data_IF_252304060390
#
_entry.id   IF_252304060390
#
_cell.length_a   1.000
_cell.length_b   1.000
_cell.length_c   1.000
_cell.angle_alpha   90.00
_cell.angle_beta   90.00
_cell.angle_gamma   90.00
#
_symmetry.space_group_name_H-M   'P 1'
#
loop_
_entity.id
_entity.type
_entity.pdbx_description
1 polymer ?
#
# COMPACT_ATOMS: atom_id res chain seq x y z
N UNK A 1 -9.85 -1.91 10.62
CA UNK A 1 -9.78 -3.48 9.49
C UNK A 1 -8.38 -4.00 10.01
N UNK A 2 -8.62 -5.05 9.69
CA UNK A 2 -7.35 -6.20 10.05
C UNK A 2 -6.66 -6.80 8.86
N UNK A 3 -5.43 -6.68 8.52
CA UNK A 3 -4.69 -6.53 7.62
C UNK A 3 -3.62 -8.03 7.44
N UNK A 4 -3.64 -9.15 7.17
CA UNK A 4 -3.02 -10.27 6.60
C UNK A 4 -2.17 -10.14 5.41
N UNK A 5 -1.21 -10.51 5.73
CA UNK A 5 -0.14 -10.38 4.60
C UNK A 5 0.74 -11.99 4.91
N UNK A 6 1.25 -11.39 3.29
CA UNK A 6 2.63 -12.53 3.08
C UNK A 6 3.17 -12.13 2.12
N UNK A 7 4.76 -12.30 2.17
CA UNK A 7 5.41 -11.72 1.34
C UNK A 7 5.85 -12.77 0.05
N UNK A 8 4.84 -13.12 -0.11
CA UNK A 8 4.30 -13.95 -1.47
C UNK A 8 4.83 -13.12 -3.34
N UNK A 9 5.41 -14.22 -4.15
CA UNK A 9 5.34 -13.48 -5.10
C UNK A 9 3.77 -14.02 -5.82
N UNK A 10 3.48 -15.19 -5.35
CA UNK A 10 2.13 -14.74 -5.56
C UNK A 10 1.37 -16.43 -5.02
N UNK A 11 0.26 -16.42 -4.64
CA UNK A 11 0.03 -17.79 -3.69
C UNK A 11 -0.25 -18.95 -4.38
N UNK A 12 -0.08 -19.70 -4.26
CA UNK A 12 -0.50 -21.27 -4.35
C UNK A 12 -2.14 -21.55 -4.17
N UNK A 13 -3.13 -21.80 -4.81
CA UNK A 13 -4.45 -22.26 -4.50
C UNK A 13 -4.85 -23.17 -3.29
N UNK A 14 -4.09 -23.69 -2.57
CA UNK A 14 -3.79 -24.53 -1.31
C UNK A 14 -3.62 -23.29 -0.41
N UNK A 15 -2.87 -22.20 -0.53
CA UNK A 15 -2.57 -20.84 0.53
C UNK A 15 -3.25 -19.93 0.23
N UNK A 16 -4.20 -19.62 -0.74
CA UNK A 16 -5.58 -18.85 -0.93
C UNK A 16 -6.69 -19.74 -0.34
N UNK A 17 -6.60 -20.77 -0.34
CA UNK A 17 -7.86 -21.69 0.87
C UNK A 17 -7.44 -21.09 2.28
N UNK A 18 -6.60 -21.21 2.64
CA UNK A 18 -6.14 -20.92 3.85
C UNK A 18 -6.28 -19.81 4.35
N UNK A 19 -6.08 -18.86 3.45
CA UNK A 19 -6.10 -17.45 3.84
C UNK A 19 -7.80 -16.99 3.96
N UNK A 20 -8.74 -18.10 3.27
CA UNK A 20 -9.81 -17.79 3.02
C UNK A 20 -10.40 -18.15 4.20
N UNK A 21 -10.13 -18.96 4.80
CA UNK A 21 -10.61 -19.47 6.15
C UNK A 21 -10.06 -18.38 7.34
N UNK A 22 -9.18 -17.53 7.41
CA UNK A 22 -8.87 -16.71 8.16
C UNK A 22 -9.64 -15.33 7.89
N UNK A 23 -9.94 -14.67 6.84
CA UNK A 23 -10.26 -13.83 6.03
C UNK A 23 -12.17 -14.16 6.89
N UNK A 24 -12.58 -15.73 7.11
CA UNK A 24 -14.04 -16.05 6.89
C UNK A 24 -14.10 -16.02 9.21
N UNK A 25 -12.67 -16.38 9.73
CA UNK A 25 -12.63 -15.56 11.22
C UNK A 25 -13.02 -14.66 11.27
N UNK A 26 -12.06 -13.92 10.71
CA UNK A 26 -11.69 -12.43 10.79
C UNK A 26 -13.22 -11.82 10.61
N UNK A 27 -13.73 -11.85 10.15
CA UNK A 27 -15.08 -11.46 9.85
C UNK A 27 -16.20 -11.99 10.89
N UNK A 28 -15.69 -12.41 11.56
CA UNK A 28 -16.85 -13.46 12.36
C UNK A 28 -16.74 -12.86 13.46
N UNK A 29 -15.70 -11.41 13.94
CA UNK A 29 -15.55 -11.04 14.90
C UNK A 29 -15.83 -9.64 14.30
N UNK A 30 -16.39 -9.11 13.01
CA UNK A 30 -17.13 -7.91 12.92
C UNK A 30 -16.33 -6.83 12.44
N UNK A 31 -14.94 -7.41 12.27
CA UNK A 31 -13.56 -6.56 11.43
C UNK A 31 -14.09 -6.90 9.81
N UNK A 32 -13.49 -5.10 8.98
CA UNK A 32 -13.13 -5.50 7.91
C UNK A 32 -11.88 -5.91 7.99
N UNK A 33 -11.55 -6.65 6.49
CA UNK A 33 -10.76 -7.58 6.23
C UNK A 33 -9.40 -6.93 5.08
N UNK A 34 -8.26 -6.93 5.45
CA UNK A 34 -7.28 -6.66 4.05
C UNK A 34 -6.32 -7.88 3.86
N UNK A 35 -6.26 -8.10 2.91
CA UNK A 35 -4.89 -8.94 2.37
C UNK A 35 -4.03 -8.71 1.69
N UNK A 36 -2.53 -8.50 1.55
CA UNK A 36 -1.63 -8.66 1.00
C UNK A 36 -0.74 -10.05 0.36
N UNK A 37 -1.04 -10.88 -0.34
CA UNK A 37 -0.29 -11.83 -1.05
C UNK A 37 0.63 -11.90 -2.59
N UNK A 38 0.77 -10.76 -2.89
CA UNK A 38 1.46 -10.75 -4.25
C UNK A 38 0.19 -10.55 -5.24
N UNK A 39 0.91 -11.56 -6.31
CA UNK A 39 0.02 -11.66 -7.69
C UNK A 39 -0.74 -12.93 -7.70
N UNK A 40 -1.99 -12.37 -7.50
CA UNK A 40 -3.47 -13.37 -7.57
C UNK A 40 -3.52 -13.83 -9.27
N UNK A 41 -3.38 -15.31 -9.89
CA UNK A 41 -4.57 -15.62 -10.94
C UNK A 41 -5.80 -15.49 -11.08
N UNK A 42 -6.08 -15.98 -11.99
CA UNK A 42 -7.44 -16.01 -12.26
C UNK A 42 -8.10 -17.03 -11.23
N UNK A 43 -9.29 -16.41 -10.60
CA UNK A 43 -10.27 -17.10 -9.87
C UNK A 43 -9.74 -17.22 -8.19
N UNK A 44 -8.47 -16.44 -8.01
CA UNK A 44 -8.12 -16.21 -6.66
C UNK A 44 -8.71 -15.33 -5.79
N UNK A 45 -9.28 -14.02 -6.83
CA UNK A 45 -9.78 -13.16 -6.15
C UNK A 45 -11.10 -13.49 -5.73
N UNK A 46 -11.54 -14.12 -6.70
CA UNK A 46 -12.95 -14.63 -6.11
C UNK A 46 -13.04 -15.72 -4.97
N UNK A 47 -12.40 -16.31 -4.64
CA UNK A 47 -12.45 -17.52 -3.65
C UNK A 47 -11.89 -16.53 -2.45
N UNK A 48 -11.59 -15.46 -2.07
CA UNK A 48 -11.18 -14.33 -0.98
C UNK A 48 -12.53 -13.93 -0.92
N UNK A 49 -12.91 -13.26 -1.96
CA UNK A 49 -14.20 -12.35 -2.07
C UNK A 49 -15.19 -13.19 -1.43
N UNK A 50 -15.67 -14.71 -1.94
CA UNK A 50 -16.73 -15.49 -1.30
C UNK A 50 -16.31 -15.57 0.27
N UNK A 51 -15.07 -15.54 0.57
CA UNK A 51 -14.98 -15.80 2.46
C UNK A 51 -15.01 -14.54 2.80
N UNK A 52 -15.42 -13.49 2.42
CA UNK A 52 -15.85 -11.94 2.91
C UNK A 52 -14.72 -11.21 3.02
N UNK A 53 -13.88 -10.77 1.75
CA UNK A 53 -12.58 -10.16 1.80
C UNK A 53 -13.00 -8.30 1.35
N UNK A 54 -12.69 -8.19 2.01
CA UNK A 54 -13.23 -6.81 1.88
C UNK A 54 -12.12 -5.65 1.12
N UNK A 55 -10.81 -5.82 1.15
CA UNK A 55 -9.70 -5.33 0.53
C UNK A 55 -8.45 -5.80 0.12
N UNK A 56 -7.74 -5.97 -0.77
CA UNK A 56 -6.39 -6.65 -1.05
C UNK A 56 -6.21 -5.33 -1.87
N UNK A 57 -4.59 -5.67 -0.71
CA UNK A 57 -3.35 -4.74 -0.98
C UNK A 57 -2.60 -5.14 -2.31
N UNK A 58 -2.28 -4.57 -2.87
CA UNK A 58 -1.27 -4.20 -4.04
C UNK A 58 -0.51 -3.28 -4.74
N UNK A 59 0.49 -2.59 -3.94
CA UNK A 59 0.82 -1.50 -4.95
C UNK A 59 1.22 -1.19 -6.13
N UNK A 60 1.54 -0.09 -7.19
CA UNK A 60 2.06 0.31 -8.18
C UNK A 60 3.31 0.62 -8.25
N UNK A 61 3.58 0.66 -6.69
CA UNK A 61 5.07 1.23 -6.78
C UNK A 61 5.53 2.32 -6.84
N UNK A 62 5.67 2.77 -7.94
CA UNK A 62 6.39 4.37 -8.40
C UNK A 62 5.56 4.51 -9.56
N UNK A 63 6.31 5.29 -10.80
CA UNK A 63 5.90 5.48 -11.87
C UNK A 63 6.37 4.16 -12.83
N UNK A 64 5.58 4.39 -14.33
CA UNK A 64 6.38 3.15 -15.22
C UNK A 64 7.57 3.18 -14.99
N UNK A 65 8.27 4.81 -15.64
CA UNK A 65 9.13 4.59 -16.33
C UNK A 65 10.35 4.20 -14.81
N UNK A 66 10.30 4.70 -13.90
CA UNK A 66 11.08 4.39 -12.74
C UNK A 66 11.45 3.05 -12.42
N UNK A 67 9.94 2.35 -12.62
CA UNK A 67 9.42 0.99 -11.56
C UNK A 67 10.30 -0.32 -12.87
N UNK A 68 10.62 0.17 -13.93
CA UNK A 68 11.72 -0.49 -14.78
C UNK A 68 13.25 -0.44 -14.14
N UNK A 69 13.59 0.76 -14.35
CA UNK A 69 14.97 0.47 -13.67
C UNK A 69 14.97 0.32 -11.93
N UNK A 70 14.38 -0.15 -11.04
CA UNK A 70 14.36 -0.35 -9.86
C UNK A 70 14.32 -2.05 -9.34
N UNK A 71 12.95 -2.66 -10.48
CA UNK A 71 12.16 -3.90 -10.31
C UNK A 71 12.30 -4.70 -11.64
N UNK A 72 13.06 -5.80 -11.34
CA UNK A 72 13.83 -6.54 -12.97
C UNK A 72 13.13 -7.66 -12.50
N UNK A 73 12.28 -8.34 -11.60
CA UNK A 73 11.67 -9.88 -11.06
C UNK A 73 10.22 -9.40 -11.75
N UNK A 74 9.70 -8.52 -12.32
CA UNK A 74 8.06 -8.10 -12.84
C UNK A 74 8.04 -7.12 -13.22
N UNK A 75 6.95 -6.97 -14.43
CA UNK A 75 6.72 -5.58 -15.04
C UNK A 75 5.47 -5.12 -13.61
N UNK A 76 5.57 -3.65 -14.45
CA UNK A 76 4.54 -3.18 -13.26
C UNK A 76 3.19 -3.46 -13.95
N UNK A 77 2.97 -4.12 -15.51
CA UNK A 77 1.52 -4.88 -15.80
C UNK A 77 0.98 -5.70 -15.44
N UNK A 78 1.88 -6.66 -15.12
CA UNK A 78 1.80 -8.04 -13.65
C UNK A 78 0.96 -7.40 -12.77
N UNK A 79 1.03 -5.82 -11.97
CA UNK A 79 0.47 -5.63 -10.94
C UNK A 79 -1.09 -5.05 -11.59
N UNK A 80 -0.98 -4.63 -12.21
CA UNK A 80 -2.29 -4.03 -13.09
C UNK A 80 -3.47 -5.02 -12.99
N UNK A 81 -3.10 -6.20 -13.73
CA UNK A 81 -3.83 -7.56 -14.20
C UNK A 81 -4.31 -7.74 -12.62
N UNK A 82 -3.29 -7.81 -11.94
CA UNK A 82 -3.65 -8.25 -10.45
C UNK A 82 -5.09 -7.01 -9.33
N UNK A 83 -4.60 -5.95 -9.75
CA UNK A 83 -5.74 -5.19 -9.72
C UNK A 83 -7.15 -4.98 -10.72
N UNK A 84 -7.11 -5.46 -11.69
CA UNK A 84 -7.60 -5.60 -12.61
C UNK A 84 -8.87 -7.04 -12.11
N UNK A 85 -8.21 -7.94 -11.83
CA UNK A 85 -8.97 -9.50 -11.09
C UNK A 85 -9.28 -8.98 -9.47
N UNK A 86 -8.87 -8.24 -8.85
CA UNK A 86 -9.70 -7.83 -7.56
C UNK A 86 -10.68 -7.02 -7.70
N UNK A 87 -10.85 -6.41 -9.24
CA UNK A 87 -11.72 -5.14 -9.28
C UNK A 87 -13.32 -6.53 -9.77
N UNK A 88 -12.45 -7.12 -10.76
CA UNK A 88 -13.47 -8.28 -11.01
C UNK A 88 -14.13 -8.67 -10.09
N UNK A 89 -13.88 -9.34 -9.31
CA UNK A 89 -14.54 -9.81 -8.36
C UNK A 89 -15.23 -9.06 -6.81
N UNK A 90 -14.92 -8.01 -6.92
CA UNK A 90 -16.13 -6.70 -6.37
C UNK A 90 -15.05 -6.71 -4.92
N UNK A 91 -14.08 -7.28 -4.74
CA UNK A 91 -13.01 -6.89 -3.94
C UNK A 91 -12.43 -5.36 -3.81
N UNK A 92 -12.06 -4.30 -2.80
CA UNK A 92 -11.73 -2.63 -2.96
C UNK A 92 -10.71 -2.80 -2.81
N UNK A 93 -9.92 -2.22 -3.93
CA UNK A 93 -8.78 -1.92 -4.00
C UNK A 93 -8.01 -0.87 -3.11
N UNK A 94 -6.81 -1.77 -2.34
CA UNK A 94 -5.65 -1.07 -1.60
C UNK A 94 -4.43 -0.58 -2.22
N UNK A 95 -4.25 0.45 -2.65
CA UNK A 95 -3.18 0.75 -3.94
C UNK A 95 -1.81 1.83 -3.82
N UNK A 96 -1.64 1.99 -3.52
CA UNK A 96 -0.38 2.70 -3.61
C UNK A 96 1.14 3.00 -3.68
N UNK A 97 1.99 3.84 -3.27
CA UNK A 97 3.30 3.49 -3.80
C UNK A 97 4.39 3.23 -2.78
N UNK A 98 5.40 3.98 -2.87
CA UNK A 98 6.55 3.83 -2.32
C UNK A 98 7.68 5.15 -2.80
N UNK A 99 7.62 5.87 -2.01
CA UNK A 99 8.74 7.21 -2.51
C UNK A 99 9.95 7.00 -1.34
N UNK A 100 10.85 8.34 -1.91
CA UNK A 100 12.12 7.90 -1.69
C UNK A 100 13.64 7.20 -1.79
N UNK A 101 12.91 6.43 -3.18
CA UNK A 101 13.49 5.36 -3.76
C UNK A 101 14.56 5.80 -4.85
N UNK A 102 14.25 7.14 -5.15
CA UNK A 102 15.72 8.05 -5.64
C UNK A 102 14.52 8.60 -7.19
N UNK A 103 13.27 8.06 -7.19
CA UNK A 103 12.62 8.87 -8.16
C UNK A 103 12.53 10.25 -8.02
N UNK A 104 12.54 10.87 -9.27
CA UNK A 104 11.75 12.37 -9.29
C UNK A 104 10.30 12.87 -8.94
N UNK A 105 10.31 14.16 -8.95
CA UNK A 105 9.23 14.60 -8.55
C UNK A 105 8.07 14.36 -9.87
N UNK A 106 8.32 14.09 -11.26
CA UNK A 106 7.49 13.79 -12.21
C UNK A 106 7.26 12.44 -12.46
N UNK A 107 8.23 11.68 -11.59
CA UNK A 107 7.69 9.99 -11.18
C UNK A 107 6.75 9.76 -10.47
N UNK A 108 6.53 10.54 -9.20
CA UNK A 108 5.88 11.01 -8.10
C UNK A 108 4.28 11.58 -8.48
N UNK A 109 4.62 12.39 -9.65
CA UNK A 109 3.26 12.93 -9.89
C UNK A 109 2.66 12.25 -11.11
N UNK A 110 3.41 11.05 -11.71
CA UNK A 110 3.04 10.17 -12.67
C UNK A 110 2.37 8.90 -11.81
N UNK A 111 3.13 8.48 -10.88
CA UNK A 111 2.50 7.32 -10.27
C UNK A 111 1.12 7.81 -9.24
N UNK A 112 0.78 9.39 -9.04
CA UNK A 112 -0.52 9.86 -8.27
C UNK A 112 -1.43 10.01 -9.72
N UNK A 113 -0.69 10.32 -10.86
CA UNK A 113 -1.79 10.06 -12.13
C UNK A 113 -2.38 8.35 -12.51
N UNK A 114 -1.40 7.78 -12.47
CA UNK A 114 -1.55 6.38 -12.43
C UNK A 114 -3.02 5.63 -11.52
N UNK A 115 -2.82 6.04 -10.59
CA UNK A 115 -3.67 5.74 -9.01
C UNK A 115 -5.05 6.36 -9.49
N UNK A 116 -5.07 7.65 -9.65
CA UNK A 116 -6.09 8.84 -9.92
C UNK A 116 -7.02 8.40 -11.19
N UNK A 117 -6.26 8.00 -12.48
CA UNK A 117 -6.34 7.46 -13.69
C UNK A 117 -7.52 5.91 -13.17
N UNK A 118 -7.28 5.18 -12.29
CA UNK A 118 -7.98 3.80 -12.05
C UNK A 118 -9.60 4.26 -12.32
N UNK A 119 -10.26 3.22 -12.68
CA UNK A 119 -11.85 3.64 -12.62
C UNK A 119 -12.29 2.44 -12.14
N UNK A 120 -13.12 2.43 -11.02
CA UNK A 120 -12.63 3.67 -9.66
C UNK A 120 -11.46 3.45 -9.18
N UNK A 121 -10.93 4.58 -8.89
CA UNK A 121 -9.61 4.61 -8.29
C UNK A 121 -9.44 4.33 -6.90
N UNK A 122 -8.40 3.48 -6.55
CA UNK A 122 -8.26 2.66 -5.31
C UNK A 122 -8.53 3.53 -3.85
N UNK A 123 -9.58 2.71 -3.15
CA UNK A 123 -10.64 3.39 -1.64
C UNK A 123 -9.45 3.42 -0.71
N UNK A 124 -8.37 3.21 -0.85
CA UNK A 124 -7.35 3.06 -0.01
C UNK A 124 -5.79 3.47 -0.34
N UNK A 125 -4.55 4.17 -0.46
CA UNK A 125 -3.58 4.69 -0.92
C UNK A 125 -2.41 4.74 -0.15
N UNK A 126 -1.83 3.89 0.36
CA UNK A 126 -0.80 3.65 1.21
C UNK A 126 0.44 4.01 0.53
N UNK A 127 0.96 5.57 0.82
CA UNK A 127 1.77 6.02 0.87
C UNK A 127 3.00 6.04 1.89
N UNK A 128 4.10 5.19 1.08
CA UNK A 128 5.50 4.35 2.02
C UNK A 128 6.02 5.31 1.81
N UNK A 129 6.85 5.61 2.75
CA UNK A 129 8.79 5.92 2.79
C UNK A 129 8.99 4.57 2.75
N UNK A 130 10.82 4.99 2.00
CA UNK A 130 11.04 4.05 1.87
C UNK A 130 11.77 3.54 3.13
N UNK A 131 11.88 2.63 3.31
CA UNK A 131 12.55 1.83 4.75
C UNK A 131 14.04 1.67 4.15
N UNK A 132 14.70 2.13 4.39
CA UNK A 132 16.56 1.49 3.99
C UNK A 132 16.90 0.66 4.79
N UNK A 133 16.96 -0.64 4.29
CA UNK A 133 17.59 -1.88 5.11
C UNK A 133 19.13 -1.74 4.23
N UNK A 134 19.94 -2.04 4.80
CA UNK A 134 21.42 -2.40 5.10
C UNK A 134 21.82 -3.94 4.18
N UNK A 135 22.03 -3.73 2.97
CA UNK A 135 23.01 -4.95 1.93
C UNK A 135 21.79 -5.12 1.16
N UNK A 136 20.80 -4.08 0.94
CA UNK A 136 19.76 -3.88 0.04
C UNK A 136 20.44 -2.70 -1.11
N UNK A 137 20.02 -2.81 -2.78
CA UNK A 137 19.92 -2.07 -3.70
C UNK A 137 20.40 -0.25 -2.88
N UNK A 138 19.19 -0.56 -2.21
CA UNK A 138 18.64 0.82 -1.89
C UNK A 138 19.06 1.45 -0.51
N UNK A 139 19.94 0.79 -0.06
CA UNK A 139 20.50 1.25 1.90
C UNK A 139 20.85 2.66 1.93
N UNK A 140 21.68 2.74 0.83
CA UNK A 140 22.75 4.30 0.59
C UNK A 140 21.80 5.34 -0.59
N UNK A 141 20.08 5.39 -1.16
CA UNK A 141 19.80 6.25 -1.58
C UNK A 141 19.30 7.31 -0.61
N UNK A 142 19.64 8.59 -1.06
CA UNK A 142 19.37 9.41 -0.58
C UNK A 142 17.81 9.66 -0.18
N UNK A 143 17.46 10.02 0.99
CA UNK A 143 16.09 10.30 1.54
C UNK A 143 14.96 11.26 1.00
N UNK A 144 13.90 10.95 0.78
CA UNK A 144 13.18 12.34 0.13
C UNK A 144 13.39 13.73 1.08
N UNK A 145 12.88 14.54 0.68
CA UNK A 145 12.56 15.97 1.37
C UNK A 145 11.31 16.06 2.20
N UNK A 146 11.17 16.30 2.97
CA UNK A 146 10.00 16.33 4.18
C UNK A 146 8.94 16.94 3.42
N UNK A 147 9.41 18.06 2.87
CA UNK A 147 7.77 18.74 2.40
C UNK A 147 7.55 18.28 0.68
N UNK A 148 8.73 17.63 -0.21
CA UNK A 148 8.08 16.94 -1.33
C UNK A 148 7.32 15.29 -0.69
N UNK A 149 7.16 14.35 0.11
CA UNK A 149 6.50 14.35 1.13
C UNK A 149 4.99 14.39 1.18
N UNK A 150 5.27 15.72 2.29
CA UNK A 150 4.40 16.09 2.26
C UNK A 150 3.09 16.36 1.17
N UNK A 151 4.15 16.86 -0.09
CA UNK A 151 3.00 17.42 -1.64
C UNK A 151 2.86 16.05 -2.09
N UNK A 152 3.26 14.98 -2.02
CA UNK A 152 2.72 13.49 -2.75
C UNK A 152 1.26 13.54 -1.82
N UNK A 153 1.53 13.59 -0.26
CA UNK A 153 0.23 13.55 0.30
C UNK A 153 -0.86 14.62 -0.25
N UNK A 154 -0.90 15.43 -0.22
CA UNK A 154 -1.12 16.57 -1.01
C UNK A 154 -1.88 16.08 -2.67
N UNK A 155 -1.10 15.65 -3.40
CA UNK A 155 -1.23 15.59 -4.16
C UNK A 155 -2.53 14.28 -4.62
N UNK A 156 -1.96 13.13 -3.50
CA UNK A 156 -3.20 12.01 -3.75
C UNK A 156 -4.33 12.79 -2.94
N UNK A 157 -4.40 13.65 -2.25
CA UNK A 157 -5.70 13.44 -1.73
C UNK A 157 -6.47 14.40 -2.83
N UNK A 158 -5.94 15.59 -3.25
CA UNK A 158 -6.68 16.55 -4.20
C UNK A 158 -6.86 15.30 -5.08
N UNK A 159 -6.59 14.55 -5.92
CA UNK A 159 -6.79 13.57 -7.03
C UNK A 159 -7.89 12.93 -6.98
N UNK A 160 -7.60 12.36 -5.36
CA UNK A 160 -8.39 11.22 -5.11
C UNK A 160 -9.28 11.49 -3.89
N UNK A 161 -10.15 12.18 -3.81
CA UNK A 161 -10.76 12.68 -2.19
C UNK A 161 -11.59 12.22 -1.49
N UNK A 162 -12.08 10.99 -2.13
CA UNK A 162 -12.86 10.10 -1.02
C UNK A 162 -12.07 8.86 -0.85
N UNK A 163 -10.81 8.69 -1.31
CA UNK A 163 -9.79 7.93 -0.76
C UNK A 163 -9.39 7.72 0.62
N UNK A 164 -8.71 6.59 1.07
CA UNK A 164 -8.76 6.85 2.53
C UNK A 164 -6.61 6.68 2.52
N UNK A 165 -6.33 7.79 2.13
CA UNK A 165 -4.77 8.51 1.74
C UNK A 165 -4.13 7.82 3.30
N UNK A 166 -3.00 6.93 3.14
CA UNK A 166 -2.59 6.43 4.60
C UNK A 166 -0.96 6.83 4.53
N UNK A 167 -0.96 7.46 5.81
CA UNK A 167 0.73 7.35 5.96
C UNK A 167 0.74 5.65 6.59
N UNK A 168 1.83 5.16 5.79
CA UNK A 168 2.42 3.90 5.77
C UNK A 168 3.61 3.22 6.49
N UNK A 169 4.48 2.47 5.80
CA UNK A 169 5.76 2.15 5.87
C UNK A 169 6.73 3.01 6.31
N UNK A 170 7.71 3.64 6.82
CA UNK A 170 8.71 4.40 7.34
C UNK A 170 8.25 5.63 8.23
N UNK A 171 7.04 5.49 8.56
CA UNK A 171 6.16 6.60 9.47
C UNK A 171 7.36 6.76 10.71
N UNK A 172 8.15 5.63 11.14
CA UNK A 172 9.36 5.65 12.25
C UNK A 172 10.33 7.11 12.35
N UNK A 173 10.53 7.44 11.25
CA UNK A 173 11.75 8.01 10.77
C UNK A 173 11.06 9.21 10.42
N UNK A 174 9.79 9.57 10.22
CA UNK A 174 9.65 10.59 10.44
C UNK A 174 9.12 11.27 11.72
N UNK A 175 9.56 12.96 11.30
CA UNK A 175 9.48 13.57 12.74
C UNK A 175 7.83 14.04 13.33
N UNK A 176 7.68 14.27 14.36
CA UNK A 176 5.83 14.59 14.64
C UNK A 176 5.65 15.85 13.81
N UNK A 177 6.25 16.91 13.50
CA UNK A 177 5.91 17.98 12.96
C UNK A 177 5.57 17.84 11.39
N UNK A 178 6.27 16.81 10.61
CA UNK A 178 6.18 15.76 9.63
C UNK A 178 4.68 15.39 9.21
N UNK A 179 4.87 14.32 10.49
CA UNK A 179 3.61 13.20 10.43
C UNK A 179 2.27 13.90 10.19
N UNK A 180 2.14 15.38 11.46
CA UNK A 180 1.08 16.13 11.31
C UNK A 180 0.89 17.13 9.98
N UNK A 181 1.72 17.53 9.59
CA UNK A 181 1.85 18.42 8.16
C UNK A 181 0.68 17.48 7.09
N UNK A 182 1.61 16.29 7.03
CA UNK A 182 1.15 14.86 6.14
C UNK A 182 -0.51 14.40 6.54
N UNK A 183 -1.16 14.77 8.28
CA UNK A 183 -2.22 14.91 8.17
C UNK A 183 -3.14 16.06 7.82
N UNK A 184 -2.21 17.31 8.27
CA UNK A 184 -3.38 18.12 7.64
C UNK A 184 -2.96 18.37 5.98
N UNK A 185 -2.27 17.88 5.39
CA UNK A 185 -2.19 17.71 4.03
C UNK A 185 -3.21 17.07 3.56
N UNK A 186 -3.88 15.84 4.01
CA UNK A 186 -5.12 15.52 3.51
C UNK A 186 -4.58 13.38 4.02
N UNK A 187 -3.83 13.09 4.68
CA UNK A 187 -3.78 11.98 4.97
C UNK A 187 -4.47 11.97 6.44
N UNK A 188 -5.57 10.42 5.99
CA UNK A 188 -6.27 10.39 7.19
C UNK A 188 -6.88 9.22 7.73
N UNK A 189 -5.21 7.75 7.21
CA UNK A 189 -5.28 6.82 7.62
C UNK A 189 -3.99 6.38 8.09
N UNK A 190 -3.55 5.49 9.55
CA UNK A 190 -2.53 4.76 9.51
C UNK A 190 -2.56 3.66 9.52
N UNK A 191 -1.63 2.93 10.05
CA UNK A 191 -1.38 1.43 10.47
C UNK A 191 -1.70 1.77 11.64
N UNK A 192 -2.48 1.05 12.61
CA UNK A 192 -2.14 0.76 14.42
C UNK A 192 -1.89 -0.70 14.42
N UNK A 193 -1.18 -0.53 15.30
CA UNK A 193 -0.16 -1.86 15.74
C UNK A 193 0.98 -1.84 15.86
N UNK A 194 1.84 -2.18 16.81
CA UNK A 194 3.28 -2.30 16.70
C UNK A 194 4.28 -2.93 15.82
N UNK A 195 3.94 -3.25 15.01
CA UNK A 195 4.30 -4.32 13.68
C UNK A 195 3.75 -4.49 12.10
N UNK A 196 4.40 -3.91 11.02
CA UNK A 196 4.22 -4.33 9.52
C UNK A 196 4.47 -5.52 9.67
N UNK A 197 4.35 -5.40 8.16
CA UNK A 197 4.58 -7.34 7.83
C UNK A 197 6.08 -7.71 8.11
N UNK A 198 7.02 -6.52 7.83
CA UNK A 198 8.41 -6.93 7.83
C UNK A 198 8.98 -5.76 8.51
N UNK A 199 8.71 -4.96 8.97
CA UNK A 199 9.24 -3.55 9.59
C UNK A 199 8.45 -3.38 10.94
N UNK A 200 8.90 -2.64 12.19
CA UNK A 200 8.58 -1.91 13.10
C UNK A 200 7.27 -0.90 12.75
N UNK A 201 6.29 -0.71 14.05
CA UNK A 201 5.82 0.59 13.34
C UNK A 201 5.48 1.30 14.53
N UNK A 202 4.97 2.57 14.60
CA UNK A 202 4.46 3.67 15.49
C UNK A 202 3.67 2.47 16.72
N UNK A 203 4.26 2.69 18.05
CA UNK A 203 3.43 2.61 19.32
C UNK A 203 1.97 2.94 19.43
N UNK A 204 1.11 2.12 20.17
CA UNK A 204 -0.37 2.36 20.10
C UNK A 204 -0.19 4.10 20.86
N UNK A 205 0.57 4.08 22.06
CA UNK A 205 1.09 5.11 23.00
C UNK A 205 1.58 6.49 21.96
N UNK A 206 2.53 6.33 20.87
CA UNK A 206 3.07 7.63 20.22
C UNK A 206 1.82 7.71 19.48
N UNK A 207 0.83 7.21 18.64
CA UNK A 207 -0.20 7.41 18.13
C UNK A 207 -1.06 8.46 18.99
N UNK A 208 -1.58 8.14 19.98
CA UNK A 208 -1.92 8.99 20.78
C UNK A 208 -1.92 10.12 21.16
N UNK A 209 -0.15 10.61 21.16
CA UNK A 209 0.53 11.75 21.77
C UNK A 209 0.44 12.48 20.07
N UNK A 210 0.47 12.11 18.92
CA UNK A 210 0.85 12.78 17.69
C UNK A 210 -1.00 13.59 17.65
#
# INVERSE_FOLDING_TARGET
RFCMGAAWRGPKDKDVAKVAEMVAAVKSVGLETCATLGLLKDGQAEVLKNAGLDYYNHNIDTSSEHYEEIISTRTQDDRHVTLQRVRNAGVSVCCGGIIGMGESRDDRADMIAQLANMDPYPQSVPINNLVKVPGTPMADVDGIDPIEFVRTIAAARISMPKAMVRLSAGRTDMSDEMQALCFYAGANSVFYGEKLLTTPNATSYWDHEL
#
